data_IF_841584991832
#
_entry.id   IF_841584991832
#
_cell.length_a   1.000
_cell.length_b   1.000
_cell.length_c   1.000
_cell.angle_alpha   90.00
_cell.angle_beta   90.00
_cell.angle_gamma   90.00
#
_symmetry.space_group_name_H-M   'P 1'
#
loop_
_entity.id
_entity.type
_entity.pdbx_description
1 polymer ?
#
# COMPACT_ATOMS: atom_id res chain seq x y z
N UNK A 1 -2.81 38.83 14.97
CA UNK A 1 -3.51 38.54 16.19
C UNK A 1 -3.32 36.81 16.76
N UNK A 2 -2.69 36.60 17.42
CA UNK A 2 -2.92 34.94 17.80
C UNK A 2 -4.83 34.79 18.20
N UNK A 3 -4.87 33.58 17.52
CA UNK A 3 -5.83 33.00 17.62
C UNK A 3 -5.75 32.12 19.12
N UNK A 4 -6.69 32.71 20.16
CA UNK A 4 -7.12 31.59 21.45
C UNK A 4 -7.98 30.52 21.36
N UNK A 5 -7.35 29.68 21.20
CA UNK A 5 -7.78 28.39 20.72
C UNK A 5 -8.15 27.37 21.97
N UNK A 6 -9.50 27.14 22.37
CA UNK A 6 -9.56 26.51 23.39
C UNK A 6 -9.23 25.05 23.60
N UNK A 7 -8.90 24.95 24.86
CA UNK A 7 -7.85 23.29 25.16
C UNK A 7 -8.45 21.89 24.63
N UNK A 8 -9.90 22.06 24.47
CA UNK A 8 -10.58 20.62 23.97
C UNK A 8 -10.58 20.66 21.98
N UNK A 9 -9.93 21.64 21.77
CA UNK A 9 -10.19 21.64 20.06
C UNK A 9 -9.37 20.71 19.32
N UNK A 10 -9.52 19.92 18.48
CA UNK A 10 -9.29 18.92 17.50
C UNK A 10 -8.89 19.65 15.97
N UNK A 11 -7.76 19.20 15.26
CA UNK A 11 -7.76 19.43 13.95
C UNK A 11 -8.22 18.63 13.28
N UNK A 12 -9.29 19.71 12.11
CA UNK A 12 -10.07 18.70 10.92
C UNK A 12 -9.34 19.40 9.36
N UNK A 13 -8.97 18.08 8.73
CA UNK A 13 -8.85 18.31 7.24
C UNK A 13 -9.90 17.69 6.33
N UNK A 14 -10.21 18.44 5.57
CA UNK A 14 -11.10 17.93 4.51
C UNK A 14 -10.61 18.31 3.10
N UNK A 15 -10.38 17.09 2.38
CA UNK A 15 -9.86 17.04 1.00
C UNK A 15 -10.65 15.97 -0.17
N UNK A 16 -10.03 15.79 -1.29
CA UNK A 16 -10.49 14.72 -2.05
C UNK A 16 -9.61 14.44 -2.20
N UNK A 17 -9.41 13.04 -2.70
CA UNK A 17 -8.19 12.38 -3.77
C UNK A 17 -8.70 12.22 -4.58
N UNK A 18 -7.60 12.11 -5.67
CA UNK A 18 -8.31 11.96 -7.09
C UNK A 18 -8.29 10.74 -7.51
N UNK A 19 -8.30 9.48 -6.92
CA UNK A 19 -8.59 8.00 -6.68
C UNK A 19 -9.52 7.33 -5.53
N UNK A 20 -10.35 6.28 -5.84
CA UNK A 20 -11.67 5.58 -4.93
C UNK A 20 -10.81 4.72 -3.98
N UNK A 21 -10.77 5.09 -2.87
CA UNK A 21 -10.00 3.86 -1.55
C UNK A 21 -11.22 2.81 -1.83
N UNK A 22 -10.70 1.51 -2.35
CA UNK A 22 -11.61 0.48 -2.00
C UNK A 22 -12.18 0.05 -0.71
N UNK A 23 -12.63 0.84 0.10
CA UNK A 23 -13.24 0.66 1.27
C UNK A 23 -14.60 0.93 1.56
N UNK A 24 -15.44 0.66 2.11
CA UNK A 24 -16.84 1.05 2.83
C UNK A 24 -16.88 2.23 3.18
N UNK A 25 -17.54 3.46 2.50
CA UNK A 25 -18.05 4.56 3.20
C UNK A 25 -18.02 4.43 4.68
N UNK A 26 -17.48 5.14 5.77
CA UNK A 26 -17.14 4.87 6.85
C UNK A 26 -16.59 5.87 7.84
N UNK A 27 -16.23 5.69 8.94
CA UNK A 27 -15.23 6.20 9.96
C UNK A 27 -14.23 5.11 10.47
N UNK A 28 -12.77 5.18 10.35
CA UNK A 28 -11.81 4.52 11.09
C UNK A 28 -11.04 5.31 11.55
N UNK A 29 -10.57 4.31 13.05
CA UNK A 29 -9.54 4.79 13.66
C UNK A 29 -8.27 4.38 13.33
N UNK A 30 -7.30 5.18 13.01
CA UNK A 30 -6.22 4.56 12.46
C UNK A 30 -4.97 5.10 14.17
N UNK A 31 -4.49 4.08 14.40
CA UNK A 31 -3.82 4.53 15.38
C UNK A 31 -2.07 4.35 14.78
N UNK A 32 -1.26 5.28 15.27
CA UNK A 32 0.40 5.38 14.89
C UNK A 32 0.78 5.86 16.10
N UNK A 33 1.79 4.84 16.81
CA UNK A 33 2.27 4.69 18.15
C UNK A 33 1.30 5.25 19.07
N UNK A 34 1.49 6.43 19.69
CA UNK A 34 0.52 7.03 21.25
C UNK A 34 -0.73 8.04 20.30
N UNK A 35 -0.55 7.92 18.80
CA UNK A 35 -1.48 9.17 18.33
C UNK A 35 -2.95 8.29 18.05
N UNK A 36 -3.61 8.38 17.92
CA UNK A 36 -5.10 8.20 17.24
C UNK A 36 -5.60 8.65 16.60
N UNK A 37 -5.96 8.98 14.94
CA UNK A 37 -6.77 9.83 14.01
C UNK A 37 -7.49 8.79 13.49
N UNK A 38 -8.91 10.50 13.36
CA UNK A 38 -10.61 9.39 12.76
C UNK A 38 -9.95 9.81 11.41
N UNK A 39 -10.56 8.77 10.58
CA UNK A 39 -10.55 9.17 9.01
C UNK A 39 -12.07 8.68 8.76
N UNK A 40 -12.48 9.75 8.00
CA UNK A 40 -13.96 9.68 7.57
C UNK A 40 -14.10 9.59 5.68
N UNK A 41 -14.31 8.30 5.37
CA UNK A 41 -13.77 8.43 4.12
C UNK A 41 -15.43 8.03 3.28
N UNK A 42 -15.42 8.90 1.99
CA UNK A 42 -16.79 8.87 1.31
C UNK A 42 -16.40 8.64 -0.26
N UNK A 43 -16.78 7.57 -0.69
CA UNK A 43 -16.61 7.47 -2.39
C UNK A 43 -17.88 8.26 -2.94
N UNK A 44 -17.57 8.88 -4.25
CA UNK A 44 -18.33 9.58 -4.92
C UNK A 44 -18.06 9.61 -6.05
N UNK A 45 -18.85 9.15 -6.88
CA UNK A 45 -19.16 8.68 -8.52
C UNK A 45 -18.75 10.51 -9.30
N UNK A 46 -18.04 10.78 -10.27
CA UNK A 46 -18.21 11.33 -11.28
C UNK A 46 -19.13 11.68 -12.53
N UNK A 47 -20.29 12.10 -12.34
CA UNK A 47 -20.87 12.45 -13.57
C UNK A 47 -19.72 12.35 -15.24
N UNK A 48 -20.06 11.62 -16.08
CA UNK A 48 -19.76 12.02 -17.51
C UNK A 48 -20.57 13.03 -17.96
N UNK A 49 -19.52 14.49 -18.17
CA UNK A 49 -19.94 15.15 -18.95
C UNK A 49 -19.95 14.98 -20.42
N UNK A 50 -21.19 14.24 -20.76
CA UNK A 50 -21.47 13.62 -22.57
C UNK A 50 -23.15 13.17 -22.59
N UNK A 51 -23.58 13.21 -23.27
CA UNK A 51 -25.07 12.39 -23.85
C UNK A 51 -25.22 11.03 -23.27
N UNK A 52 -23.82 10.45 -22.82
CA UNK A 52 -23.95 9.07 -22.31
C UNK A 52 -24.46 9.21 -20.63
N UNK A 53 -25.99 9.37 -20.74
CA UNK A 53 -26.49 8.17 -19.63
C UNK A 53 -26.33 6.92 -19.12
N UNK A 54 -24.94 6.89 -18.69
CA UNK A 54 -24.24 5.64 -18.39
C UNK A 54 -25.13 5.13 -17.13
N UNK A 55 -25.95 3.79 -17.74
CA UNK A 55 -26.26 2.78 -16.91
C UNK A 55 -25.61 2.72 -15.33
N UNK A 56 -26.29 2.89 -14.66
CA UNK A 56 -26.01 2.95 -12.80
C UNK A 56 -24.87 2.01 -12.44
N UNK A 57 -24.50 1.13 -13.13
CA UNK A 57 -23.57 0.30 -13.26
C UNK A 57 -22.11 0.35 -13.84
N UNK A 58 -21.85 1.40 -14.00
CA UNK A 58 -20.15 1.63 -14.57
C UNK A 58 -19.12 1.23 -13.66
N UNK A 59 -18.76 0.27 -13.06
CA UNK A 59 -17.37 0.56 -12.57
C UNK A 59 -16.24 0.16 -13.39
N UNK A 60 -14.88 0.91 -13.50
CA UNK A 60 -13.82 1.10 -14.54
C UNK A 60 -13.02 -0.12 -13.16
N UNK A 61 -12.43 -1.31 -13.50
CA UNK A 61 -11.48 -1.83 -12.93
C UNK A 61 -10.14 -0.86 -12.72
N UNK A 62 -9.84 -1.21 -11.36
CA UNK A 62 -8.50 -0.42 -11.01
C UNK A 62 -8.73 1.30 -11.86
N UNK A 63 -9.69 1.94 -11.54
CA UNK A 63 -9.81 3.04 -11.28
C UNK A 63 -8.44 3.81 -10.77
N UNK A 64 -7.31 3.96 -10.91
CA UNK A 64 -6.19 4.91 -9.90
C UNK A 64 -6.26 6.13 -10.55
N UNK A 65 -6.87 6.60 -11.51
CA UNK A 65 -6.87 8.10 -11.71
C UNK A 65 -8.18 8.51 -11.70
N UNK A 66 -9.13 7.64 -10.59
CA UNK A 66 -10.13 8.05 -10.31
C UNK A 66 -11.32 8.90 -11.56
N UNK A 67 -10.98 8.07 -12.82
CA UNK A 67 -11.78 8.51 -13.79
C UNK A 67 -13.47 8.00 -13.96
N UNK A 68 -13.95 7.70 -13.18
CA UNK A 68 -15.10 7.22 -12.72
C UNK A 68 -15.63 7.47 -11.08
N UNK A 69 -14.65 7.91 -10.18
CA UNK A 69 -14.97 8.00 -8.96
C UNK A 69 -14.02 8.55 -8.11
N UNK A 70 -13.98 9.29 -7.24
CA UNK A 70 -13.09 9.69 -6.60
C UNK A 70 -13.16 9.46 -4.90
N UNK A 71 -12.61 9.79 -3.65
CA UNK A 71 -12.50 9.75 -2.47
C UNK A 71 -12.96 10.88 -1.96
N UNK A 72 -13.66 11.35 -1.38
CA UNK A 72 -13.83 12.79 -0.18
C UNK A 72 -13.36 12.11 1.30
N UNK A 73 -11.82 13.05 1.90
CA UNK A 73 -11.66 12.16 3.02
C UNK A 73 -11.73 13.37 4.17
N UNK A 74 -12.12 12.88 5.27
CA UNK A 74 -12.07 13.86 6.48
C UNK A 74 -11.50 13.09 7.53
N UNK A 75 -10.23 13.70 8.09
CA UNK A 75 -9.27 13.10 8.97
C UNK A 75 -9.25 14.34 9.97
N UNK A 76 -9.60 13.50 11.45
CA UNK A 76 -10.11 14.35 12.53
C UNK A 76 -8.65 13.89 13.19
N UNK A 77 -7.83 15.04 14.01
CA UNK A 77 -6.43 14.91 14.66
C UNK A 77 -7.20 14.81 16.10
N UNK A 78 -7.19 14.51 16.94
CA UNK A 78 -7.60 14.58 18.46
C UNK A 78 -6.87 15.83 19.40
N UNK A 79 -5.64 16.32 18.44
CA UNK A 79 -4.41 17.75 19.22
C UNK A 79 -4.59 18.45 17.82
N UNK A 80 -4.34 19.87 18.71
CA UNK A 80 -3.65 21.30 18.04
C UNK A 80 -3.14 20.79 16.77
N UNK A 81 -2.45 21.02 15.76
CA UNK A 81 -1.47 20.54 14.45
C UNK A 81 -1.37 22.74 14.37
N UNK A 82 0.01 22.73 14.21
CA UNK A 82 0.49 23.84 13.92
C UNK A 82 0.80 23.98 12.27
N UNK A 83 -0.32 25.17 12.34
CA UNK A 83 -0.05 24.74 10.25
C UNK A 83 1.00 25.83 9.89
N UNK A 84 1.92 26.40 10.59
CA UNK A 84 3.09 27.74 9.98
C UNK A 84 3.92 26.35 10.51
N UNK A 85 3.61 25.31 11.14
CA UNK A 85 5.32 24.51 11.39
C UNK A 85 5.98 24.19 9.92
N UNK A 86 7.20 24.47 9.70
CA UNK A 86 7.35 23.87 8.40
C UNK A 86 7.99 22.41 8.25
N UNK A 87 7.63 21.43 7.34
CA UNK A 87 8.16 20.23 7.55
C UNK A 87 9.02 20.43 6.28
N UNK A 88 9.20 18.78 5.85
CA UNK A 88 10.39 18.86 5.01
C UNK A 88 10.86 19.19 3.78
N UNK A 89 12.14 19.74 3.14
CA UNK A 89 12.69 20.27 2.71
C UNK A 89 12.94 18.79 1.22
N UNK A 90 12.35 18.99 -0.26
CA UNK A 90 12.61 17.81 -0.97
C UNK A 90 13.66 18.15 -1.64
N UNK A 91 13.57 18.97 -2.07
CA UNK A 91 15.15 19.89 -2.84
C UNK A 91 15.12 21.10 -2.05
N UNK A 92 16.71 21.32 -2.57
CA UNK A 92 17.35 22.52 -2.11
C UNK A 92 16.44 23.58 -2.65
N UNK A 93 15.98 23.91 -3.54
CA UNK A 93 15.13 25.13 -3.96
C UNK A 93 14.12 24.91 -4.11
N UNK A 94 13.75 24.02 -3.70
CA UNK A 94 11.60 23.97 -2.52
C UNK A 94 11.50 24.87 -1.51
N UNK A 95 10.15 25.22 -1.66
CA UNK A 95 9.68 25.85 -0.29
C UNK A 95 9.81 24.83 0.66
N UNK A 96 9.96 24.65 2.37
CA UNK A 96 9.20 23.54 2.71
C UNK A 96 7.50 22.59 2.92
N UNK A 97 7.77 21.62 2.85
CA UNK A 97 6.23 21.39 3.07
C UNK A 97 5.80 21.55 4.28
N UNK A 98 4.07 21.80 4.25
CA UNK A 98 3.63 21.99 5.54
C UNK A 98 3.53 20.81 6.61
N UNK A 99 4.20 20.65 7.67
CA UNK A 99 4.16 19.58 8.39
C UNK A 99 2.56 19.01 8.79
N UNK A 100 1.89 20.52 8.77
CA UNK A 100 0.24 19.50 9.45
C UNK A 100 -0.29 18.50 8.42
N UNK A 101 0.23 18.67 6.50
CA UNK A 101 -0.66 18.37 5.64
C UNK A 101 0.56 16.55 6.09
N UNK A 102 1.96 16.88 6.28
CA UNK A 102 2.71 15.61 6.34
C UNK A 102 2.30 14.78 7.37
N UNK A 103 1.55 15.48 8.97
CA UNK A 103 0.75 14.75 9.49
C UNK A 103 -0.28 13.72 8.98
N UNK A 104 -1.31 14.52 8.21
CA UNK A 104 -2.44 13.85 7.57
C UNK A 104 -2.40 12.79 6.68
N UNK A 105 -1.01 13.04 6.13
CA UNK A 105 -0.78 12.07 5.10
C UNK A 105 0.02 10.95 5.75
N UNK A 106 0.31 10.87 6.27
CA UNK A 106 1.31 9.67 7.27
C UNK A 106 0.21 8.85 8.01
N UNK A 107 -1.04 9.51 8.30
CA UNK A 107 -2.31 8.40 8.52
C UNK A 107 -3.52 8.32 7.64
N UNK A 108 -3.05 8.82 6.54
CA UNK A 108 -3.93 8.96 5.76
C UNK A 108 -2.88 7.56 4.93
N UNK A 109 -1.80 7.26 4.92
CA UNK A 109 -1.01 6.48 3.82
C UNK A 109 -0.96 5.17 4.99
N UNK A 110 -1.29 5.33 5.78
CA UNK A 110 -0.91 3.72 6.57
C UNK A 110 -2.34 3.33 6.95
N UNK A 111 -3.66 4.24 6.44
CA UNK A 111 -5.05 3.68 5.99
C UNK A 111 -5.29 3.13 4.91
N UNK A 112 -4.65 3.66 3.61
CA UNK A 112 -4.47 3.41 2.51
C UNK A 112 -3.67 2.50 1.72
N UNK A 113 -2.63 1.98 3.07
CA UNK A 113 -1.48 0.53 3.15
C UNK A 113 -2.55 -0.49 3.29
N UNK A 114 -3.00 -0.51 4.25
CA UNK A 114 -3.94 -1.64 5.63
C UNK A 114 -5.44 -1.67 4.67
N UNK A 115 -5.83 -1.18 4.08
CA UNK A 115 -7.11 -1.07 3.04
C UNK A 115 -6.61 -2.30 2.04
N UNK A 116 -5.33 -1.58 1.28
CA UNK A 116 -4.86 -2.12 0.21
C UNK A 116 -4.60 -3.46 0.70
N UNK A 117 -3.86 -3.71 1.56
CA UNK A 117 -3.59 -5.15 2.15
C UNK A 117 -4.80 -5.85 2.74
N UNK A 118 -5.67 -5.77 2.91
CA UNK A 118 -6.89 -6.40 3.27
C UNK A 118 -7.20 -6.47 2.39
N UNK A 119 -8.08 -5.80 1.46
CA UNK A 119 -8.97 -5.95 0.01
C UNK A 119 -7.79 -6.55 -0.91
N UNK A 120 -6.47 -6.56 -1.27
CA UNK A 120 -6.02 -7.07 -2.31
C UNK A 120 -6.25 -6.26 -3.41
N UNK A 121 -6.27 -4.87 -3.03
CA UNK A 121 -6.62 -4.07 -4.29
C UNK A 121 -5.47 -3.14 -4.38
N UNK A 122 -4.81 -4.03 -4.98
CA UNK A 122 -3.31 -3.40 -5.31
C UNK A 122 -2.56 -2.30 -6.24
N UNK A 123 -3.53 -1.85 -6.93
CA UNK A 123 -3.22 -0.49 -7.79
C UNK A 123 -3.40 1.07 -6.97
N UNK A 124 -4.05 0.68 -5.81
CA UNK A 124 -4.59 2.11 -4.69
C UNK A 124 -2.58 2.37 -4.17
N UNK A 125 -2.23 3.94 -4.83
CA UNK A 125 -1.25 4.12 -4.15
C UNK A 125 -1.39 4.82 -3.23
N UNK A 126 -0.02 5.16 -2.39
CA UNK A 126 -0.04 6.11 -0.93
C UNK A 126 -0.50 7.36 -1.75
N UNK A 127 -1.47 8.12 -1.03
CA UNK A 127 -1.58 9.55 -1.69
C UNK A 127 -0.17 10.29 -0.92
N UNK A 128 0.58 11.13 -2.27
CA UNK A 128 1.15 12.20 -2.53
C UNK A 128 1.23 13.33 -1.54
N UNK A 129 2.05 14.35 -1.19
CA UNK A 129 2.37 15.45 -0.99
C UNK A 129 1.02 16.37 -1.50
N UNK A 130 1.49 16.34 -3.19
CA UNK A 130 0.63 16.81 -4.79
C UNK A 130 -0.73 16.36 -4.25
N UNK A 131 -1.33 15.49 -3.86
CA UNK A 131 -2.02 15.37 -4.47
C UNK A 131 -3.37 15.88 -3.53
N UNK A 132 -2.93 16.57 -2.13
CA UNK A 132 -3.45 17.37 -1.45
C UNK A 132 -3.66 18.87 -1.95
N UNK A 133 -3.95 18.85 -2.85
CA UNK A 133 -3.94 20.27 -3.99
C UNK A 133 -5.21 21.22 -2.98
N UNK A 134 -5.97 20.94 -3.01
CA UNK A 134 -7.19 22.06 -2.41
C UNK A 134 -7.71 20.88 -1.02
N UNK A 135 -7.54 22.01 0.14
CA UNK A 135 -7.94 21.04 1.04
C UNK A 135 -8.26 22.20 2.17
N UNK A 136 -9.86 21.97 2.93
CA UNK A 136 -9.99 23.09 4.05
C UNK A 136 -9.31 22.09 5.41
N UNK A 137 -8.83 23.32 6.12
CA UNK A 137 -8.53 22.93 7.48
C UNK A 137 -8.81 23.80 8.51
N UNK A 138 -9.16 23.68 9.78
CA UNK A 138 -9.74 24.47 10.71
C UNK A 138 -9.93 23.61 12.04
N UNK A 139 -9.61 23.84 12.65
CA UNK A 139 -9.89 23.66 14.36
C UNK A 139 -11.30 23.45 14.94
N UNK A 140 -11.40 22.60 15.65
CA UNK A 140 -13.17 21.93 16.15
C UNK A 140 -13.08 21.80 17.53
N UNK A 141 -14.00 22.37 18.00
CA UNK A 141 -14.08 22.17 19.92
C UNK A 141 -15.35 21.15 20.24
N UNK A 142 -16.31 21.05 18.90
CA UNK A 142 -17.28 20.03 19.30
C UNK A 142 -18.42 20.92 18.51
N UNK A 143 -18.96 22.41 18.40
CA UNK A 143 -19.65 23.53 18.06
C UNK A 143 -19.39 24.24 17.05
N UNK A 144 -18.25 25.02 17.40
CA UNK A 144 -17.77 25.71 16.58
C UNK A 144 -16.50 25.65 15.96
N UNK A 145 -16.55 26.02 14.23
CA UNK A 145 -15.40 25.82 13.29
C UNK A 145 -14.69 27.25 13.52
N UNK A 146 -13.09 27.06 13.58
CA UNK A 146 -12.45 27.68 14.14
C UNK A 146 -11.08 27.89 12.53
N UNK A 147 -11.35 28.85 11.33
CA UNK A 147 -10.54 29.06 10.37
C UNK A 147 -9.46 29.32 10.60
N UNK A 148 -8.17 28.17 10.22
CA UNK A 148 -6.78 28.57 9.74
C UNK A 148 -6.48 28.59 8.83
N UNK A 149 -6.48 27.55 7.49
CA UNK A 149 -6.18 27.32 6.21
C UNK A 149 -6.90 27.12 5.54
N UNK A 150 -6.92 28.05 4.25
CA UNK A 150 -8.17 27.76 3.21
C UNK A 150 -6.69 27.27 1.92
N UNK A 151 -6.91 26.43 1.37
CA UNK A 151 -6.02 26.00 0.30
C UNK A 151 -7.15 25.66 -0.73
N UNK A 152 -7.64 26.74 -1.43
CA UNK A 152 -8.53 26.42 -2.69
C UNK A 152 -7.66 26.66 -3.80
N UNK A 153 -7.25 25.76 -4.01
CA UNK A 153 -6.85 26.25 -6.06
C UNK A 153 -8.26 26.25 -6.59
N UNK A 154 -8.72 27.16 -6.52
CA UNK A 154 -10.56 27.60 -7.48
C UNK A 154 -10.07 26.95 -8.73
N UNK A 155 -9.94 25.60 -8.48
CA UNK A 155 -10.26 24.65 -10.17
C UNK A 155 -11.78 24.50 -10.18
N UNK A 156 -12.38 25.63 -10.61
CA UNK A 156 -13.61 25.75 -10.76
C UNK A 156 -14.07 24.71 -11.51
N UNK A 157 -14.11 23.56 -11.74
CA UNK A 157 -14.48 22.13 -12.21
C UNK A 157 -15.60 22.28 -11.01
N UNK A 158 -16.61 22.47 -11.14
CA UNK A 158 -17.84 21.99 -10.50
C UNK A 158 -17.91 20.55 -11.35
N UNK A 159 -17.06 19.86 -10.70
CA UNK A 159 -17.55 18.23 -10.73
C UNK A 159 -18.69 18.25 -10.48
N UNK A 160 -19.97 18.70 -10.38
CA UNK A 160 -21.27 18.00 -10.41
C UNK A 160 -21.20 16.45 -10.56
N UNK A 161 -20.43 15.97 -9.23
CA UNK A 161 -20.86 14.37 -8.76
C UNK A 161 -22.00 13.99 -8.33
N UNK A 162 -22.75 13.41 -8.82
CA UNK A 162 -23.68 12.37 -8.47
C UNK A 162 -23.19 11.53 -7.47
N UNK A 163 -23.83 12.21 -6.58
CA UNK A 163 -23.87 10.71 -4.86
C UNK A 163 -24.42 9.52 -5.16
N UNK A 164 -23.92 9.21 -6.07
CA UNK A 164 -24.42 7.58 -6.11
C UNK A 164 -24.02 6.53 -5.33
N UNK A 165 -24.47 6.11 -4.11
CA UNK A 165 -24.56 5.42 -3.46
C UNK A 165 -24.19 3.98 -3.33
N UNK A 166 -23.15 3.84 -4.48
CA UNK A 166 -22.58 2.54 -4.47
C UNK A 166 -22.02 2.06 -3.28
N UNK A 167 -22.48 1.42 -2.40
CA UNK A 167 -20.75 0.74 -1.27
C UNK A 167 -20.11 0.05 -1.55
N UNK A 168 -19.03 0.61 -1.81
CA UNK A 168 -17.97 -0.76 -1.76
C UNK A 168 -18.45 -1.57 -0.76
N UNK A 169 -18.65 -3.13 -1.16
CA UNK A 169 -18.94 -4.20 0.03
C UNK A 169 -17.83 -4.82 0.42
N UNK A 170 -17.32 -4.75 1.40
CA UNK A 170 -16.16 -5.61 2.10
C UNK A 170 -17.25 -7.00 2.67
N UNK A 171 -16.64 -8.29 2.77
CA UNK A 171 -16.96 -8.92 3.94
C UNK A 171 -16.89 -8.35 5.30
N UNK A 172 -17.62 -8.76 6.66
CA UNK A 172 -17.68 -8.72 7.53
C UNK A 172 -16.36 -8.84 8.42
N UNK A 173 -15.68 -9.97 8.05
CA UNK A 173 -13.96 -10.44 8.31
C UNK A 173 -12.80 -10.04 7.63
N UNK A 174 -12.93 -9.14 6.69
CA UNK A 174 -11.98 -8.48 6.32
C UNK A 174 -12.11 -6.54 6.61
N UNK A 175 -13.66 -6.40 7.11
CA UNK A 175 -13.74 -5.23 7.36
C UNK A 175 -13.30 -5.63 8.96
N UNK A 176 -13.53 -6.54 9.95
CA UNK A 176 -13.41 -6.54 11.46
C UNK A 176 -11.52 -6.56 10.98
N UNK A 177 -10.94 -7.14 10.09
CA UNK A 177 -9.38 -7.60 9.91
C UNK A 177 -8.58 -6.28 9.99
N UNK A 178 -9.84 -5.37 9.00
CA UNK A 178 -9.07 -3.85 8.19
C UNK A 178 -9.47 -2.79 9.74
N UNK A 179 -10.00 -3.02 10.71
CA UNK A 179 -10.76 -2.17 11.77
C UNK A 179 -9.34 -2.89 13.00
N UNK A 180 -9.24 -4.28 13.35
CA UNK A 180 -8.48 -4.50 14.03
C UNK A 180 -6.89 -3.80 13.73
N UNK A 181 -6.37 -3.90 12.34
CA UNK A 181 -4.78 -3.97 11.73
C UNK A 181 -4.43 -2.27 11.71
N UNK A 182 -5.90 -1.48 11.67
CA UNK A 182 -5.79 -0.10 12.09
C UNK A 182 -5.69 0.66 13.32
N UNK A 183 -6.60 0.21 14.26
CA UNK A 183 -6.61 -0.14 16.07
C UNK A 183 -5.55 -0.31 16.12
N UNK A 184 -4.92 -1.51 16.19
CA UNK A 184 -3.32 -1.94 16.59
C UNK A 184 -2.21 -2.06 16.37
N UNK A 185 -2.41 -0.87 14.97
CA UNK A 185 -0.90 -1.12 14.38
C UNK A 185 -0.47 -2.08 13.92
N UNK A 186 -1.04 -3.22 13.48
CA UNK A 186 -0.28 -4.54 13.08
C UNK A 186 0.66 -4.32 11.88
N UNK A 187 1.40 -5.12 12.23
CA UNK A 187 2.67 -5.13 10.95
C UNK A 187 2.14 -5.95 9.62
N UNK A 188 2.16 -5.33 8.69
CA UNK A 188 1.87 -5.82 7.45
C UNK A 188 2.81 -6.58 6.96
N UNK A 189 2.68 -7.43 6.60
CA UNK A 189 3.72 -8.50 6.07
C UNK A 189 4.25 -8.10 4.69
N UNK A 190 5.47 -7.72 4.67
CA UNK A 190 6.50 -6.70 3.97
C UNK A 190 6.55 -7.56 2.01
N UNK A 191 6.59 -9.17 2.56
CA UNK A 191 6.49 -9.83 1.45
C UNK A 191 5.32 -9.35 0.57
N UNK A 192 4.09 -9.92 1.08
CA UNK A 192 2.76 -9.44 0.52
C UNK A 192 2.51 -7.85 -0.19
N UNK A 193 3.10 -6.88 0.42
CA UNK A 193 3.27 -5.28 0.20
C UNK A 193 4.02 -5.11 -1.04
N UNK A 194 5.28 -6.24 -1.16
CA UNK A 194 6.15 -5.94 -2.10
C UNK A 194 5.45 -6.77 -3.73
N UNK A 195 4.71 -7.86 -3.19
CA UNK A 195 4.14 -8.45 -4.64
C UNK A 195 3.01 -7.81 -5.07
N UNK A 196 2.40 -7.04 -3.71
CA UNK A 196 1.18 -5.96 -4.49
C UNK A 196 1.77 -5.01 -5.51
N UNK A 197 3.08 -4.29 -4.98
CA UNK A 197 3.69 -3.31 -5.45
C UNK A 197 4.51 -3.99 -7.13
N UNK A 198 5.18 -4.95 -7.31
CA UNK A 198 4.99 -5.38 -8.50
C UNK A 198 4.16 -5.96 -9.27
N UNK A 199 2.67 -6.15 -8.90
CA UNK A 199 1.81 -6.26 -9.47
C UNK A 199 0.78 -4.84 -10.12
N UNK A 200 1.26 -3.61 -8.97
CA UNK A 200 0.51 -2.06 -9.39
C UNK A 200 1.93 -1.87 -10.22
N UNK A 201 3.49 -1.95 -10.56
CA UNK A 201 4.10 -1.48 -11.41
C UNK A 201 4.18 -2.35 -12.89
N UNK A 202 3.23 -3.49 -12.66
CA UNK A 202 3.50 -3.94 -13.92
C UNK A 202 1.96 -3.29 -14.65
N UNK A 203 0.72 -3.50 -13.93
CA UNK A 203 -0.24 -2.50 -14.52
C UNK A 203 0.13 -1.17 -15.18
N UNK A 204 1.35 -0.46 -14.36
CA UNK A 204 1.63 0.31 -15.19
C UNK A 204 2.47 0.78 -16.17
N UNK A 205 2.73 -0.65 -16.50
CA UNK A 205 4.00 -0.92 -17.53
C UNK A 205 5.38 -0.96 -17.46
N UNK A 206 5.68 -0.67 -15.92
CA UNK A 206 6.98 -0.54 -15.24
C UNK A 206 7.53 -1.75 -14.87
N UNK A 207 7.59 -2.78 -15.93
CA UNK A 207 8.08 -4.46 -16.17
C UNK A 207 9.66 -4.09 -15.00
N UNK A 208 10.51 -3.16 -15.17
CA UNK A 208 11.57 -3.44 -14.53
C UNK A 208 11.06 -3.27 -12.84
N UNK A 209 10.62 -2.24 -12.46
CA UNK A 209 10.08 -2.30 -10.82
C UNK A 209 9.36 -3.31 -10.43
N UNK A 210 8.49 -3.55 -11.52
CA UNK A 210 7.62 -4.89 -11.32
C UNK A 210 8.54 -6.17 -11.04
N UNK A 211 9.49 -7.18 -12.03
CA UNK A 211 10.60 -7.68 -11.63
C UNK A 211 11.62 -7.36 -10.32
N UNK A 212 11.89 -6.41 -9.83
CA UNK A 212 12.82 -6.03 -9.05
C UNK A 212 11.67 -6.51 -7.56
N UNK A 213 10.81 -5.75 -7.94
CA UNK A 213 9.39 -5.69 -6.59
C UNK A 213 9.25 -7.02 -6.08
N UNK A 214 8.94 -7.96 -7.08
CA UNK A 214 8.20 -9.83 -6.87
C UNK A 214 9.58 -9.74 -6.65
N UNK A 215 10.90 -9.94 -7.06
CA UNK A 215 11.94 -10.83 -6.48
C UNK A 215 12.37 -10.37 -5.18
N UNK A 216 12.37 -8.88 -4.81
CA UNK A 216 12.31 -8.96 -3.04
C UNK A 216 11.40 -9.34 -2.66
N UNK A 217 9.79 -9.85 -2.77
CA UNK A 217 9.09 -10.47 -2.29
C UNK A 217 9.54 -12.00 -1.92
N UNK A 218 9.92 -12.51 -2.97
CA UNK A 218 10.79 -13.90 -2.96
C UNK A 218 11.54 -13.67 -1.77
N UNK A 219 12.51 -13.27 -2.26
CA UNK A 219 13.69 -13.25 -1.28
C UNK A 219 13.55 -13.53 0.21
N UNK A 220 12.50 -12.35 0.54
CA UNK A 220 11.78 -12.54 2.12
C UNK A 220 11.31 -14.18 2.27
N UNK A 221 10.26 -14.13 1.86
CA UNK A 221 9.90 -15.68 2.27
C UNK A 221 11.06 -16.63 1.93
N UNK A 222 11.45 -16.91 0.63
CA UNK A 222 12.97 -17.77 1.07
C UNK A 222 13.80 -17.96 2.14
N UNK A 223 14.26 -16.59 2.48
CA UNK A 223 14.76 -16.66 3.86
C UNK A 223 13.91 -16.72 4.83
N UNK A 224 13.04 -16.38 5.29
CA UNK A 224 12.02 -17.25 6.52
C UNK A 224 11.86 -18.22 6.57
N UNK A 225 11.85 -18.95 4.89
CA UNK A 225 11.82 -20.11 5.35
C UNK A 225 12.80 -21.15 4.95
N UNK A 226 14.01 -20.63 4.66
CA UNK A 226 15.20 -21.25 4.96
C UNK A 226 15.78 -21.38 6.23
N UNK A 227 15.50 -20.22 6.76
CA UNK A 227 15.25 -20.19 8.66
C UNK A 227 14.66 -21.12 9.36
N UNK A 228 13.47 -21.01 8.76
CA UNK A 228 12.20 -21.80 9.93
C UNK A 228 12.96 -23.43 10.05
N UNK A 229 12.97 -23.68 8.52
CA UNK A 229 13.52 -25.28 7.91
C UNK A 229 14.86 -25.25 9.16
N UNK A 230 15.88 -24.67 8.85
CA UNK A 230 17.42 -24.38 9.48
C UNK A 230 17.09 -24.94 11.36
N UNK A 231 15.80 -23.91 11.09
CA UNK A 231 15.74 -24.17 13.07
C UNK A 231 15.09 -25.11 13.77
N UNK A 232 14.42 -26.08 12.65
CA UNK A 232 14.07 -27.21 13.17
C UNK A 232 15.42 -28.37 13.11
N UNK A 233 15.88 -28.35 11.86
CA UNK A 233 16.97 -29.51 11.77
C UNK A 233 18.05 -28.56 12.69
N UNK A 234 17.81 -27.93 13.96
CA UNK A 234 18.84 -27.07 14.87
C UNK A 234 19.77 -26.88 14.20
N UNK A 235 19.90 -26.28 13.09
CA UNK A 235 21.36 -25.46 12.89
C UNK A 235 21.73 -24.21 13.59
N UNK A 236 22.54 -24.08 13.90
CA UNK A 236 22.93 -22.36 14.43
C UNK A 236 22.86 -21.73 13.85
N UNK A 237 22.07 -20.50 14.13
CA UNK A 237 21.23 -19.48 13.19
C UNK A 237 22.81 -18.41 12.57
N UNK A 238 23.91 -18.49 13.33
CA UNK A 238 24.84 -17.91 12.66
C UNK A 238 25.16 -18.32 11.14
N UNK A 239 25.35 -19.83 11.00
CA UNK A 239 25.42 -20.90 10.20
C UNK A 239 24.29 -20.53 9.33
N UNK A 240 22.99 -20.59 9.57
CA UNK A 240 22.04 -20.28 8.66
C UNK A 240 21.94 -18.68 7.96
N UNK A 241 22.55 -18.04 8.62
CA UNK A 241 22.78 -16.37 8.51
C UNK A 241 24.04 -16.25 7.21
N UNK A 242 25.00 -16.76 7.62
CA UNK A 242 26.18 -17.09 6.77
C UNK A 242 26.07 -17.59 5.38
N UNK A 243 24.91 -18.80 5.47
CA UNK A 243 24.59 -19.94 4.42
C UNK A 243 23.77 -18.87 3.54
N UNK A 244 23.04 -17.94 3.99
CA UNK A 244 21.74 -17.73 3.15
C UNK A 244 22.34 -16.57 2.60
N UNK A 245 23.67 -15.93 3.03
CA UNK A 245 24.16 -14.54 2.41
C UNK A 245 25.27 -14.92 1.03
N UNK A 246 25.63 -16.32 1.18
CA UNK A 246 26.92 -17.03 0.81
C UNK A 246 26.37 -17.64 -0.75
N UNK A 247 24.76 -18.30 -0.39
CA UNK A 247 24.00 -18.97 -1.68
C UNK A 247 23.59 -17.88 -2.14
N UNK A 248 22.79 -16.75 -2.15
CA UNK A 248 22.57 -15.70 -2.70
C UNK A 248 21.03 -16.45 -3.57
N UNK A 249 20.33 -15.31 -4.07
CA UNK A 249 19.29 -15.95 -4.82
C UNK A 249 19.64 -16.58 -6.48
N UNK A 250 20.71 -15.83 -6.75
CA UNK A 250 21.23 -16.65 -7.90
C UNK A 250 22.15 -18.05 -7.40
N UNK A 251 22.57 -18.71 -6.63
CA UNK A 251 22.51 -20.02 -6.32
C UNK A 251 21.63 -21.26 -6.69
N UNK A 252 22.47 -22.11 -6.25
CA UNK A 252 21.34 -23.51 -6.55
C UNK A 252 20.11 -23.27 -5.75
N UNK A 253 19.29 -22.89 -5.44
CA UNK A 253 17.95 -22.94 -5.38
C UNK A 253 16.98 -24.38 -5.19
N UNK A 254 17.69 -24.79 -6.11
CA UNK A 254 16.27 -25.92 -6.64
C UNK A 254 17.10 -27.11 -5.77
N UNK A 255 18.57 -27.53 -5.53
CA UNK A 255 19.12 -28.38 -4.79
C UNK A 255 18.37 -28.57 -3.53
N UNK A 256 18.48 -26.55 -2.83
CA UNK A 256 18.37 -26.53 -1.36
C UNK A 256 16.70 -26.46 -1.44
N UNK A 257 15.63 -26.39 -2.25
CA UNK A 257 14.75 -26.83 -2.00
C UNK A 257 14.35 -28.11 -1.70
N UNK A 258 14.93 -28.90 -2.75
CA UNK A 258 14.89 -30.48 -2.88
C UNK A 258 15.12 -31.18 -1.41
N UNK A 259 16.34 -30.86 -0.81
CA UNK A 259 16.95 -31.05 -0.01
C UNK A 259 15.95 -30.98 1.82
N UNK A 260 15.60 -29.48 1.42
CA UNK A 260 15.12 -28.90 2.43
C UNK A 260 13.01 -29.56 3.27
N UNK A 261 12.90 -30.29 1.50
CA UNK A 261 11.30 -30.91 1.44
C UNK A 261 11.30 -32.14 1.00
N UNK A 262 12.74 -32.76 1.49
CA UNK A 262 12.90 -34.40 1.02
C UNK A 262 11.72 -35.31 1.05
N UNK A 263 10.64 -34.98 2.51
CA UNK A 263 9.47 -35.60 2.24
C UNK A 263 7.82 -35.24 2.00
N UNK A 264 8.34 -34.22 1.14
CA UNK A 264 7.48 -33.22 0.67
C UNK A 264 6.71 -32.92 -0.69
N UNK A 265 5.21 -33.02 -1.09
CA UNK A 265 5.21 -32.32 -2.83
C UNK A 265 6.03 -31.31 -2.97
N UNK A 266 6.97 -31.59 -4.09
CA UNK A 266 8.05 -30.86 -4.77
C UNK A 266 7.06 -29.58 -5.40
N UNK A 267 7.46 -28.33 -5.53
CA UNK A 267 6.99 -27.54 -6.39
C UNK A 267 7.61 -27.89 -7.65
N UNK A 268 7.12 -27.24 -8.94
CA UNK A 268 7.40 -27.47 -10.15
C UNK A 268 8.62 -27.19 -10.78
N UNK A 269 9.17 -27.77 -11.64
CA UNK A 269 10.82 -27.39 -11.95
C UNK A 269 10.71 -26.26 -12.93
N UNK A 270 9.13 -25.76 -13.96
CA UNK A 270 8.92 -24.82 -14.35
C UNK A 270 9.23 -23.50 -13.53
N UNK A 271 8.12 -23.48 -12.74
CA UNK A 271 8.08 -22.71 -11.56
C UNK A 271 9.31 -21.75 -11.41
N UNK A 272 10.48 -22.82 -10.82
CA UNK A 272 11.49 -23.00 -10.09
C UNK A 272 12.44 -22.11 -11.30
N UNK A 273 12.78 -22.58 -12.99
CA UNK A 273 13.35 -21.80 -13.66
C UNK A 273 12.91 -20.46 -13.92
N UNK A 274 11.54 -20.30 -13.95
CA UNK A 274 10.83 -18.84 -13.95
C UNK A 274 11.42 -17.93 -13.33
N UNK A 275 11.43 -18.35 -11.99
CA UNK A 275 11.66 -17.59 -10.62
C UNK A 275 13.41 -17.35 -10.53
N UNK A 276 14.37 -18.33 -11.29
CA UNK A 276 15.67 -18.61 -11.21
C UNK A 276 15.55 -17.11 -12.84
N UNK A 277 15.38 -17.52 -13.78
CA UNK A 277 15.18 -16.25 -14.90
C UNK A 277 14.88 -14.71 -14.08
N UNK A 278 14.14 -14.59 -13.43
CA UNK A 278 13.61 -12.90 -12.41
C UNK A 278 14.84 -12.86 -11.99
N UNK A 279 15.13 -13.83 -11.28
CA UNK A 279 16.58 -13.04 -10.43
C UNK A 279 17.58 -12.84 -11.14
N UNK A 280 18.00 -13.65 -12.55
CA UNK A 280 18.67 -12.69 -13.22
C UNK A 280 18.44 -12.15 -13.88
N UNK A 281 17.31 -11.39 -14.15
CA UNK A 281 16.64 -10.45 -14.88
C UNK A 281 16.85 -9.28 -13.94
N UNK A 282 16.82 -9.20 -12.64
CA UNK A 282 16.45 -8.16 -11.57
C UNK A 282 18.38 -7.73 -11.63
N UNK A 283 19.37 -8.57 -11.31
CA UNK A 283 20.61 -8.32 -11.33
C UNK A 283 20.88 -7.84 -12.67
N UNK A 284 20.66 -7.70 -13.59
CA UNK A 284 20.75 -7.13 -15.16
C UNK A 284 20.41 -5.69 -14.96
N UNK A 285 18.83 -5.76 -14.14
CA UNK A 285 18.90 -4.30 -14.15
C UNK A 285 19.27 -3.30 -13.39
N UNK A 286 19.35 -3.50 -12.06
CA UNK A 286 20.42 -3.08 -11.10
C UNK A 286 21.46 -3.15 -11.56
N UNK A 287 22.52 -3.85 -11.65
CA UNK A 287 23.85 -3.78 -11.91
C UNK A 287 23.85 -3.29 -13.41
N UNK A 288 23.24 -3.57 -14.54
CA UNK A 288 23.65 -3.13 -15.67
C UNK A 288 22.91 -1.95 -16.26
N UNK A 289 21.98 -1.57 -15.88
CA UNK A 289 20.93 -0.71 -16.40
C UNK A 289 19.70 -1.90 -17.67
N UNK A 290 19.93 -2.67 -17.14
CA UNK A 290 19.35 -3.33 -18.36
C UNK A 290 17.47 -3.23 -18.55
N UNK A 291 17.52 -2.43 -19.80
CA UNK A 291 15.96 -2.14 -19.82
C UNK A 291 15.09 -3.07 -20.91
N UNK A 292 15.48 -3.62 -21.81
CA UNK A 292 14.55 -4.61 -22.92
C UNK A 292 13.87 -5.95 -21.91
N UNK A 293 12.08 -5.34 -21.63
CA UNK A 293 11.75 -6.40 -20.96
C UNK A 293 10.61 -6.47 -21.00
N UNK A 294 10.20 -7.59 -21.83
CA UNK A 294 8.59 -8.12 -22.28
C UNK A 294 7.14 -8.25 -21.06
N UNK A 295 6.59 -7.62 -21.52
CA UNK A 295 5.63 -7.67 -20.69
C UNK A 295 4.69 -9.30 -20.18
N UNK A 296 4.32 -9.96 -21.23
CA UNK A 296 4.30 -11.61 -20.99
C UNK A 296 5.34 -12.60 -20.12
N UNK A 297 6.38 -11.66 -20.00
CA UNK A 297 7.36 -12.68 -19.39
C UNK A 297 7.48 -12.07 -18.04
N UNK A 298 7.15 -11.14 -17.78
CA UNK A 298 6.94 -10.03 -16.55
C UNK A 298 6.25 -10.65 -15.45
N UNK A 299 4.58 -10.83 -16.23
CA UNK A 299 3.96 -11.46 -15.93
C UNK A 299 3.67 -13.38 -15.26
N UNK A 300 4.37 -13.44 -16.30
CA UNK A 300 4.63 -15.34 -16.04
C UNK A 300 5.53 -14.97 -15.01
N UNK A 301 6.45 -14.30 -14.92
CA UNK A 301 7.09 -14.51 -13.89
C UNK A 301 6.62 -14.15 -12.80
N UNK A 302 5.82 -13.26 -12.35
CA UNK A 302 5.17 -12.74 -11.51
C UNK A 302 4.59 -13.46 -10.62
N UNK A 303 3.31 -14.82 -11.40
CA UNK A 303 2.55 -15.77 -10.97
C UNK A 303 3.58 -16.73 -11.01
N UNK A 304 4.37 -17.37 -11.45
CA UNK A 304 5.83 -17.70 -11.37
C UNK A 304 6.49 -17.80 -9.42
N UNK A 305 6.25 -16.43 -9.43
CA UNK A 305 7.12 -16.16 -8.04
C UNK A 305 6.06 -16.52 -7.12
N UNK A 306 4.66 -15.89 -7.18
CA UNK A 306 3.84 -15.70 -6.40
C UNK A 306 3.02 -17.40 -5.86
N UNK A 307 3.03 -18.46 -6.73
CA UNK A 307 2.93 -19.75 -6.29
C UNK A 307 4.54 -20.49 -5.70
N UNK A 308 5.63 -19.41 -5.97
CA UNK A 308 6.50 -20.03 -5.31
C UNK A 308 6.37 -19.97 -3.64
N UNK A 309 5.86 -18.79 -3.71
CA UNK A 309 5.87 -17.99 -2.14
C UNK A 309 4.75 -19.06 -1.39
N UNK A 310 3.56 -19.10 -2.17
CA UNK A 310 2.56 -20.08 -1.82
C UNK A 310 3.04 -21.18 -1.35
N UNK A 311 4.07 -21.79 -2.44
CA UNK A 311 4.27 -23.52 -1.51
C UNK A 311 5.37 -22.87 -0.56
N UNK A 312 6.59 -21.97 -0.65
CA UNK A 312 7.07 -22.12 0.93
C UNK A 312 6.19 -21.77 2.03
N UNK A 313 5.48 -20.75 2.17
CA UNK A 313 4.19 -20.15 2.99
C UNK A 313 3.72 -21.21 4.16
N UNK A 314 3.39 -22.17 3.13
CA UNK A 314 2.91 -23.71 3.57
C UNK A 314 3.71 -24.36 4.89
N UNK A 315 5.06 -24.28 4.52
CA UNK A 315 5.67 -24.61 5.77
C UNK A 315 6.41 -23.94 6.40
N UNK A 316 6.31 -22.54 6.48
CA UNK A 316 6.55 -21.17 7.42
C UNK A 316 5.34 -21.60 8.77
N UNK A 317 3.69 -21.56 8.17
CA UNK A 317 2.64 -21.85 8.87
C UNK A 317 2.77 -23.31 9.76
N UNK A 318 2.89 -24.08 9.11
CA UNK A 318 3.16 -25.09 9.33
C UNK A 318 3.83 -25.42 11.27
N UNK A 319 4.92 -24.53 10.73
CA UNK A 319 5.74 -24.57 12.28
C UNK A 319 5.71 -23.45 13.22
N UNK A 320 4.61 -22.73 13.03
CA UNK A 320 3.66 -21.44 13.86
C UNK A 320 2.94 -22.43 14.75
N UNK A 321 2.55 -23.24 14.24
CA UNK A 321 1.41 -24.17 15.20
C UNK A 321 1.80 -25.37 16.16
N UNK A 322 3.28 -26.07 16.42
CA UNK A 322 3.73 -26.85 17.13
C UNK A 322 4.56 -25.57 18.26
#
# INVERSE_FOLDING_TARGET
MSLIIPNNCHTVFIFNLPFPIPVPDGIYEVKIGIKIAKIAIKRIQRNKTGNIQSNNNFQIKFDKYGKSSYSSVNVRLPWIVNFEEKGRIIQSNTQPNNKAKEQVLRFLNRFIETSRYVTEEFWVEPARYQDLVSYKAFYYDGKNKYPTKLSEIDSKSNEIGIKIDHPFKLSDEKLSQLNNSLKNEIELDPSKIFLMNSKNACLQEDFRLAIIQSVIALEIILYQFIKCQGEKLKIPAKTLNSSIKEIGLTGNILPLLKMLTIDQEQIDIEIIRDCKGAIKIRNKIIHQGFRDIHSTDTENRIIAIEQMINYLMRFILNTQKV
#
